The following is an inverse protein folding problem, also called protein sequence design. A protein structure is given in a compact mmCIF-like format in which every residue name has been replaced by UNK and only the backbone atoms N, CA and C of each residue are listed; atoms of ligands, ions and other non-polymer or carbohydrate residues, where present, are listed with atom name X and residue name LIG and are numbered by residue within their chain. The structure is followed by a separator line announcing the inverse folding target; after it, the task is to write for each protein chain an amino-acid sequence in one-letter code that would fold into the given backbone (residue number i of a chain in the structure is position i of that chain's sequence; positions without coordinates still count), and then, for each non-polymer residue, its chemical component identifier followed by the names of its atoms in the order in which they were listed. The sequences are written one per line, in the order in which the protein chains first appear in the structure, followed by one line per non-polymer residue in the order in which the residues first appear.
data_IF_340875909920
#
_entry.id   IF_340875909920
#
_cell.length_a   1.000
_cell.length_b   1.000
_cell.length_c   1.000
_cell.angle_alpha   90.00
_cell.angle_beta   90.00
_cell.angle_gamma   90.00
#
_symmetry.space_group_name_H-M   'P 1'
#
loop_
_entity.id
_entity.type
_entity.pdbx_description
1 polymer ?
#
# COMPACT_ATOMS: atom_id res chain seq x y z
N UNK A 1 4.28 -5.38 0.35
CA UNK A 1 3.31 -4.05 0.70
C UNK A 1 3.14 -3.22 -0.40
N UNK A 2 1.42 -3.46 -0.40
CA UNK A 2 0.75 -3.62 -2.17
C UNK A 2 -0.44 -2.31 -1.34
N UNK A 3 -0.44 -1.16 -2.35
CA UNK A 3 -1.26 0.12 -2.06
C UNK A 3 -2.10 0.06 -3.28
N UNK A 4 -3.90 0.10 -2.95
CA UNK A 4 -4.66 0.34 -4.06
C UNK A 4 -5.16 1.47 -4.26
N UNK A 5 -5.92 2.05 -5.16
CA UNK A 5 -7.11 3.49 -5.43
C UNK A 5 -8.03 2.47 -4.99
N UNK A 6 -9.06 3.50 -5.04
CA UNK A 6 -10.60 2.95 -4.46
C UNK A 6 -11.16 2.32 -5.67
N UNK A 7 -10.92 1.65 -6.64
CA UNK A 7 -11.24 1.03 -8.16
C UNK A 7 -10.27 -0.46 -8.08
N UNK A 8 -9.29 -0.33 -6.84
CA UNK A 8 -8.23 -1.60 -7.39
C UNK A 8 -7.22 -1.87 -7.98
N UNK A 9 -6.82 -0.58 -8.70
CA UNK A 9 -5.57 -0.39 -9.08
C UNK A 9 -4.34 -0.68 -8.32
N UNK A 10 -3.94 -0.82 -8.50
CA UNK A 10 -2.08 -0.92 -7.62
C UNK A 10 -1.36 0.44 -7.74
N UNK A 11 -1.16 0.98 -7.16
CA UNK A 11 -0.71 2.67 -7.43
C UNK A 11 0.41 2.46 -6.62
N UNK A 12 1.07 1.41 -5.62
CA UNK A 12 2.50 1.47 -5.22
C UNK A 12 2.33 0.26 -4.23
N UNK A 13 3.44 -0.55 -4.95
CA UNK A 13 4.52 -1.49 -4.23
C UNK A 13 5.48 -1.26 -4.03
N UNK A 14 6.00 -2.14 -2.65
CA UNK A 14 7.18 -2.48 -2.45
C UNK A 14 7.56 -3.86 -1.30
N UNK A 15 8.90 -4.34 -2.06
CA UNK A 15 9.15 -5.41 -1.13
C UNK A 15 9.89 -5.31 0.40
N UNK A 16 10.63 -3.95 0.43
CA UNK A 16 10.75 -3.99 1.85
C UNK A 16 10.34 -3.38 2.92
N UNK A 17 10.57 -4.03 4.22
CA UNK A 17 9.80 -3.86 5.16
C UNK A 17 10.67 -2.35 5.60
N UNK A 18 9.45 -1.37 6.37
CA UNK A 18 10.00 0.06 6.21
C UNK A 18 9.37 0.73 5.32
N UNK A 19 9.57 0.20 4.76
CA UNK A 19 8.70 0.93 3.55
C UNK A 19 8.02 1.12 2.76
N UNK A 20 6.95 2.89 3.07
CA UNK A 20 6.12 3.16 3.32
C UNK A 20 5.23 4.06 1.91
N UNK A 21 3.92 4.01 1.55
CA UNK A 21 3.64 5.00 0.78
C UNK A 21 3.55 6.52 1.39
N UNK A 22 4.60 7.26 0.72
CA UNK A 22 4.21 8.81 0.75
C UNK A 22 3.39 9.62 0.36
N UNK A 23 2.41 8.77 -0.38
CA UNK A 23 1.62 9.67 -1.03
C UNK A 23 1.86 9.81 -2.62
N UNK A 24 3.00 9.13 -3.30
CA UNK A 24 3.39 9.57 -4.29
C UNK A 24 3.11 8.36 -5.02
N UNK A 25 2.18 8.53 -6.32
CA UNK A 25 1.81 6.93 -6.97
C UNK A 25 3.19 6.93 -8.04
N UNK A 26 2.83 5.72 -8.77
CA UNK A 26 3.94 4.90 -9.96
C UNK A 26 5.10 5.59 -9.63
N UNK A 27 6.00 5.60 -8.23
CA UNK A 27 7.39 5.63 -8.04
C UNK A 27 7.67 7.26 -8.09
N UNK A 28 6.94 8.38 -8.01
CA UNK A 28 6.98 9.66 -7.62
C UNK A 28 6.00 10.33 -8.99
N UNK A 29 5.78 9.82 -10.28
CA UNK A 29 5.36 10.32 -11.15
C UNK A 29 3.95 11.73 -10.86
N UNK A 30 3.25 11.40 -10.03
CA UNK A 30 1.73 12.46 -9.92
C UNK A 30 1.89 12.24 -8.01
N UNK A 31 1.24 12.94 -7.50
CA UNK A 31 0.95 12.88 -5.46
C UNK A 31 -0.63 12.54 -6.05
N UNK A 32 -0.86 11.59 -5.36
CA UNK A 32 -2.38 10.85 -5.10
C UNK A 32 -3.63 12.04 -5.10
N UNK A 33 -4.45 12.03 -5.26
CA UNK A 33 -5.75 12.71 -4.62
C UNK A 33 -6.12 12.58 -3.35
N UNK A 34 -6.61 13.39 -2.65
CA UNK A 34 -7.00 13.15 -1.64
C UNK A 34 -8.07 11.74 -1.78
N UNK A 35 -8.11 10.94 -0.92
CA UNK A 35 -9.25 9.84 -1.08
C UNK A 35 -8.52 9.10 0.27
N UNK A 36 -9.79 8.00 0.00
CA UNK A 36 -9.37 6.73 0.35
C UNK A 36 -8.49 5.31 -0.23
N UNK A 37 -7.75 5.21 0.41
CA UNK A 37 -6.82 4.30 -0.49
C UNK A 37 -6.66 2.76 0.85
N UNK A 38 -6.65 1.71 -0.25
CA UNK A 38 -6.44 0.36 0.29
C UNK A 38 -5.13 -0.17 0.42
N UNK A 39 -4.52 -0.67 1.42
CA UNK A 39 -3.36 -1.19 1.70
C UNK A 39 -3.24 -2.67 2.17
N UNK A 40 -2.30 -3.57 1.38
CA UNK A 40 -2.67 -5.06 1.52
C UNK A 40 -0.85 -5.04 1.87
N UNK A 41 -0.50 -5.93 3.38
CA UNK A 41 0.89 -6.61 3.15
C UNK A 41 0.25 -7.91 3.62
N UNK A 42 1.56 -8.54 2.99
CA UNK A 42 1.90 -10.30 2.85
C UNK A 42 2.96 -10.66 3.56
N UNK A 43 3.19 -11.21 4.47
CA UNK A 43 4.18 -11.84 5.07
C UNK A 43 4.21 -12.96 5.14
N UNK A 44 5.57 -14.01 5.41
CA UNK A 44 5.47 -15.07 5.85
C UNK A 44 6.03 -15.25 7.40
N UNK A 45 5.39 -16.07 8.33
CA UNK A 45 6.46 -16.08 9.46
C UNK A 45 7.32 -17.24 9.36
N UNK A 46 8.09 -17.65 10.83
CA UNK A 46 8.98 -18.26 10.98
C UNK A 46 8.39 -20.15 10.35
N UNK A 47 7.26 -20.26 10.50
CA UNK A 47 6.76 -21.69 10.51
C UNK A 47 6.09 -21.88 8.51
N UNK A 48 6.50 -20.63 7.79
CA UNK A 48 6.19 -20.42 6.65
C UNK A 48 4.36 -20.42 6.29
N UNK A 49 3.92 -19.70 7.63
CA UNK A 49 2.90 -19.45 7.22
C UNK A 49 2.12 -17.81 6.78
N UNK A 50 1.63 -17.58 5.95
CA UNK A 50 1.04 -16.69 5.08
C UNK A 50 0.04 -15.81 6.20
N UNK A 51 0.49 -14.60 6.45
CA UNK A 51 -0.07 -13.59 7.50
C UNK A 51 -0.58 -12.52 6.28
N UNK A 52 -1.77 -12.17 6.06
CA UNK A 52 -2.47 -11.24 5.30
C UNK A 52 -2.95 -10.05 6.74
N UNK A 53 -2.37 -9.17 5.97
CA UNK A 53 -2.92 -7.70 6.52
C UNK A 53 -3.78 -6.38 6.18
N UNK A 54 -4.48 -6.18 6.03
CA UNK A 54 -5.20 -4.82 4.96
C UNK A 54 -6.06 -4.22 5.62
N UNK A 55 -5.69 -2.86 5.40
CA UNK A 55 -6.31 -1.54 6.00
C UNK A 55 -7.06 -0.19 5.01
N UNK A 56 -7.18 0.47 5.23
CA UNK A 56 -7.52 1.88 4.71
C UNK A 56 -7.01 2.82 5.15
N UNK A 57 -6.47 3.55 4.51
CA UNK A 57 -5.61 4.72 4.98
C UNK A 57 -6.49 6.07 4.06
N UNK A 58 -6.78 7.33 4.64
CA UNK A 58 -7.20 8.67 3.78
C UNK A 58 -6.34 9.27 4.03
N UNK A 59 -5.69 9.69 2.62
CA UNK A 59 -5.15 10.74 2.01
C UNK A 59 -5.79 12.33 2.35
N UNK A 60 -5.41 13.25 3.29
CA UNK A 60 -6.03 14.69 3.06
C UNK A 60 -5.20 15.22 3.54
N UNK A 61 -5.27 16.46 2.27
CA UNK A 61 -4.44 17.50 2.53
C UNK A 61 -4.87 19.34 3.47
#
# INVERSE_FOLDING_TARGET
MFYFDRWGSEIFKSSKWGDGWDGKVNGGKYIAQEGTYVWMVRVYDVRRDLHEYTGRVTLIR
#
